data_IF_497932441073
#
_entry.id   IF_497932441073
#
_cell.length_a   1.000
_cell.length_b   1.000
_cell.length_c   1.000
_cell.angle_alpha   90.00
_cell.angle_beta   90.00
_cell.angle_gamma   90.00
#
_symmetry.space_group_name_H-M   'P 1'
#
loop_
_entity.id
_entity.type
_entity.pdbx_description
1 polymer ?
#
# COMPACT_ATOMS: atom_id res chain seq x y z
N UNK A 1 7.56 -5.94 2.59
CA UNK A 1 7.62 -4.92 3.67
C UNK A 1 6.72 -3.55 2.91
N UNK A 2 6.32 -3.37 4.22
CA UNK A 2 5.35 -1.68 3.41
C UNK A 2 5.99 -1.42 2.52
N UNK A 3 6.99 -1.18 2.44
CA UNK A 3 7.81 -0.39 1.39
C UNK A 3 8.02 -1.12 -0.09
N UNK A 4 7.91 -2.30 0.02
CA UNK A 4 7.86 -3.25 -1.60
C UNK A 4 6.14 -2.97 -1.56
N UNK A 5 5.48 -2.87 -0.95
CA UNK A 5 3.93 -2.70 -1.13
C UNK A 5 3.78 -1.52 -2.06
N UNK A 6 4.26 0.05 -1.71
CA UNK A 6 3.97 1.37 -1.91
C UNK A 6 4.73 0.75 -3.49
N UNK A 7 6.01 0.91 -3.58
CA UNK A 7 6.56 0.37 -4.35
C UNK A 7 5.30 -0.54 -5.98
N UNK A 8 5.38 -1.63 -5.41
CA UNK A 8 4.53 -2.01 -6.29
C UNK A 8 3.47 -1.63 -7.12
N UNK A 9 2.81 -1.03 -6.14
CA UNK A 9 1.84 0.23 -6.32
C UNK A 9 1.77 1.16 -7.10
N UNK A 10 3.52 1.94 -6.88
CA UNK A 10 3.61 3.17 -7.66
C UNK A 10 4.17 2.37 -9.59
N UNK A 11 4.65 1.38 -9.29
CA UNK A 11 5.11 0.53 -10.63
C UNK A 11 3.90 0.18 -11.42
N UNK A 12 2.60 -0.22 -10.71
CA UNK A 12 1.32 -0.37 -11.52
C UNK A 12 0.42 0.82 -11.72
N UNK A 13 0.79 1.63 -11.09
CA UNK A 13 0.62 3.00 -11.22
C UNK A 13 -1.31 3.21 -10.17
N UNK A 14 -1.37 1.98 -9.51
CA UNK A 14 -2.32 2.17 -7.98
C UNK A 14 -2.14 3.29 -7.68
N UNK A 15 -1.41 3.99 -7.38
CA UNK A 15 -1.25 5.17 -6.44
C UNK A 15 -1.43 6.45 -7.11
N UNK A 16 -2.77 6.76 -6.53
CA UNK A 16 -3.01 8.46 -7.06
C UNK A 16 -2.91 9.32 -6.63
N UNK A 17 -2.81 9.33 -5.25
CA UNK A 17 -2.21 10.51 -4.22
C UNK A 17 -1.18 10.21 -3.17
N UNK A 18 -0.71 11.30 -3.04
CA UNK A 18 0.63 11.34 -1.85
C UNK A 18 0.34 12.03 -1.30
N UNK A 19 0.18 11.93 -0.07
CA UNK A 19 0.25 13.36 1.61
C UNK A 19 0.72 12.98 2.53
N UNK A 20 2.11 13.92 3.29
CA UNK A 20 2.11 13.61 4.03
C UNK A 20 1.31 14.68 5.00
N UNK A 21 1.49 13.78 6.37
CA UNK A 21 0.37 14.23 7.89
C UNK A 21 1.70 14.65 8.45
N UNK A 22 0.77 15.83 9.47
CA UNK A 22 1.85 16.56 10.25
C UNK A 22 2.10 15.79 11.75
N UNK A 23 3.69 15.06 11.12
CA UNK A 23 4.20 14.01 12.20
C UNK A 23 4.75 12.91 11.80
N UNK A 24 5.14 12.79 10.49
CA UNK A 24 5.90 12.25 9.83
C UNK A 24 5.69 10.74 9.32
N UNK A 25 3.99 10.74 8.75
CA UNK A 25 3.28 10.04 8.65
C UNK A 25 2.86 10.11 7.47
N UNK A 26 3.82 9.06 6.34
CA UNK A 26 2.84 8.78 4.72
C UNK A 26 1.34 8.47 4.42
N UNK A 27 0.77 9.09 4.07
CA UNK A 27 -0.27 8.60 3.23
C UNK A 27 -0.16 8.41 1.91
N UNK A 28 -0.44 7.27 1.67
CA UNK A 28 -1.07 6.87 0.32
C UNK A 28 -2.37 6.48 -0.48
N UNK A 29 -2.81 7.29 -1.60
CA UNK A 29 -4.03 6.55 -2.09
C UNK A 29 -4.42 5.56 -3.25
N UNK A 30 -4.63 4.42 -3.15
CA UNK A 30 -4.53 3.56 -4.04
C UNK A 30 -5.97 3.49 -4.73
N UNK A 31 -6.10 3.24 -6.06
CA UNK A 31 -6.79 2.91 -6.75
C UNK A 31 -7.30 1.24 -6.74
N UNK A 32 -8.86 1.22 -6.42
CA UNK A 32 -8.92 -0.03 -6.39
C UNK A 32 -8.91 -0.99 -8.15
N UNK A 33 -8.71 -2.08 -7.69
CA UNK A 33 -9.24 -3.06 -9.26
C UNK A 33 -10.32 -3.17 -9.40
N UNK A 34 -11.81 -3.48 -8.70
CA UNK A 34 -13.04 -3.43 -8.66
C UNK A 34 -13.81 -2.44 -8.72
N UNK A 35 -12.83 -1.02 -8.61
CA UNK A 35 -14.22 0.56 -8.42
C UNK A 35 -13.07 1.69 -9.15
N UNK A 36 -13.05 2.30 -10.16
CA UNK A 36 -12.68 3.12 -10.62
C UNK A 36 -13.05 4.59 -8.98
N UNK A 37 -14.02 4.60 -8.38
CA UNK A 37 -14.69 5.57 -7.89
C UNK A 37 -14.40 5.52 -6.36
N UNK A 38 -13.46 4.05 -6.04
CA UNK A 38 -13.07 4.14 -4.79
C UNK A 38 -11.84 3.20 -4.86
N UNK A 39 -11.03 4.15 -3.75
CA UNK A 39 -9.87 4.05 -3.43
C UNK A 39 -9.63 3.34 -1.62
N UNK A 40 -8.15 3.18 -2.05
CA UNK A 40 -7.84 2.56 0.36
C UNK A 40 -6.86 3.71 -0.11
N UNK A 41 -6.72 4.37 1.07
CA UNK A 41 -5.92 4.99 1.92
C UNK A 41 -5.06 4.45 2.76
N UNK A 42 -3.98 4.14 2.66
CA UNK A 42 -2.64 3.05 2.91
C UNK A 42 -1.84 4.73 4.03
N UNK A 43 -1.58 4.35 4.82
CA UNK A 43 -1.02 5.25 6.16
C UNK A 43 0.50 4.18 6.78
N UNK A 44 1.38 4.98 6.29
CA UNK A 44 2.96 4.89 6.84
C UNK A 44 3.13 5.74 7.76
N UNK A 45 4.23 4.72 8.80
CA UNK A 45 4.71 5.78 9.92
C UNK A 45 6.14 6.23 9.61
N UNK A 46 6.90 7.06 10.25
CA UNK A 46 8.27 7.34 10.01
C UNK A 46 8.98 6.31 10.13
N UNK A 47 8.63 5.52 11.19
CA UNK A 47 9.50 4.48 11.04
C UNK A 47 9.56 3.11 10.14
N UNK A 48 8.62 3.90 8.95
CA UNK A 48 8.75 2.92 7.57
C UNK A 48 7.77 1.31 8.08
N UNK A 49 6.91 1.70 8.89
CA UNK A 49 6.00 0.87 9.07
C UNK A 49 4.31 1.16 8.87
N UNK A 50 3.60 -0.19 8.23
CA UNK A 50 2.08 -0.09 8.40
C UNK A 50 1.31 0.69 9.40
N UNK A 51 0.98 1.57 9.51
CA UNK A 51 -0.11 2.39 10.80
C UNK A 51 -1.41 1.41 10.54
N UNK A 52 -2.11 1.44 9.25
CA UNK A 52 -3.44 1.33 9.12
C UNK A 52 -3.53 1.50 7.50
N UNK A 53 -4.67 0.42 6.98
CA UNK A 53 -5.54 1.39 5.87
C UNK A 53 -6.94 1.25 5.92
N UNK A 54 -7.13 2.31 4.99
CA UNK A 54 -9.02 2.39 5.36
C UNK A 54 -9.17 2.85 3.93
N UNK A 55 -10.66 2.20 3.83
CA UNK A 55 -11.44 2.45 2.67
C UNK A 55 -12.99 3.21 3.55
N UNK A 56 -13.75 3.27 2.18
CA UNK A 56 -14.98 3.69 2.30
C UNK A 56 -16.08 2.60 2.79
N UNK A 57 -15.95 1.18 2.88
CA UNK A 57 -15.64 -0.37 4.07
C UNK A 57 -15.61 -0.19 5.14
N UNK A 58 -14.24 0.70 5.54
CA UNK A 58 -13.41 0.19 7.08
C UNK A 58 -12.89 0.26 6.81
N UNK A 59 -12.12 -0.79 8.24
CA UNK A 59 -9.86 -0.62 7.98
C UNK A 59 -10.10 -1.98 7.34
N UNK A 60 -9.12 -2.00 6.65
CA UNK A 60 -8.41 -3.44 5.58
C UNK A 60 -7.01 -3.51 6.18
N UNK A 61 -6.94 -4.60 6.16
CA UNK A 61 -5.42 -5.82 6.46
C UNK A 61 -4.55 -5.30 5.58
N UNK A 62 -3.04 -5.42 5.66
CA UNK A 62 -2.21 -5.35 4.63
C UNK A 62 -2.73 -6.14 3.41
N UNK A 63 -3.43 -7.44 3.39
CA UNK A 63 -3.65 -8.56 2.62
C UNK A 63 -4.95 -8.48 1.85
N UNK A 64 -5.73 -7.45 2.72
CA UNK A 64 -6.57 -6.95 1.73
C UNK A 64 -6.27 -6.00 0.95
N UNK A 65 -5.58 -4.87 1.07
CA UNK A 65 -5.41 -4.12 0.46
C UNK A 65 -4.77 -4.78 -0.74
N UNK A 66 -3.56 -5.74 -0.48
CA UNK A 66 -3.06 -6.08 -2.02
C UNK A 66 -4.27 -6.58 -3.60
N UNK A 67 -5.23 -7.48 -2.28
CA UNK A 67 -6.16 -7.73 -3.31
C UNK A 67 -7.08 -7.09 -3.77
N UNK A 68 -7.46 -5.66 -3.00
CA UNK A 68 -8.40 -4.80 -3.04
C UNK A 68 -8.08 -3.70 -4.64
N UNK A 69 -6.49 -3.29 -4.73
CA UNK A 69 -5.97 -2.77 -5.76
C UNK A 69 -5.30 -3.31 -6.61
N UNK A 70 -5.03 -5.06 -6.45
CA UNK A 70 -5.08 -6.02 -7.55
C UNK A 70 -3.57 -5.82 -8.04
N UNK A 71 -2.48 -5.73 -6.20
CA UNK A 71 -1.09 -5.63 -6.42
C UNK A 71 -0.32 -6.90 -6.25
N UNK A 72 0.70 -6.93 -7.62
CA UNK A 72 1.26 -8.59 -7.56
C UNK A 72 2.65 -8.29 -6.58
N UNK A 73 1.79 -8.90 -4.46
CA UNK A 73 2.43 -8.75 -3.88
C UNK A 73 3.71 -10.05 -3.49
N UNK A 74 3.00 -11.23 -4.38
CA UNK A 74 3.80 -12.57 -4.60
C UNK A 74 5.15 -12.31 -4.95
N UNK A 75 5.45 -11.56 -6.13
CA UNK A 75 6.98 -11.01 -6.41
C UNK A 75 7.69 -10.45 -5.97
N UNK A 76 7.23 -9.42 -5.50
CA UNK A 76 8.35 -8.52 -4.12
C UNK A 76 8.14 -9.00 -3.13
N UNK A 77 7.65 -10.26 -2.37
CA UNK A 77 8.31 -11.23 -1.24
C UNK A 77 9.37 -12.13 -1.65
N UNK A 78 9.09 -12.36 -2.78
CA UNK A 78 10.56 -13.03 -3.04
C UNK A 78 11.79 -12.87 -3.21
N UNK A 79 11.69 -11.40 -3.86
CA UNK A 79 13.01 -10.63 -3.85
C UNK A 79 13.76 -10.67 -2.87
N UNK A 80 12.99 -9.84 -1.96
CA UNK A 80 13.29 -9.57 0.14
C UNK A 80 13.88 -10.88 0.74
N UNK A 81 13.53 -11.97 0.10
CA UNK A 81 14.04 -13.20 0.58
C UNK A 81 15.54 -14.13 0.24
N UNK A 82 15.88 -13.10 -0.92
CA UNK A 82 16.87 -13.65 -1.43
C UNK A 82 17.85 -12.73 -1.24
N UNK A 83 18.02 -11.44 -0.09
CA UNK A 83 19.22 -11.15 0.11
C UNK A 83 19.59 -11.33 1.42
N UNK A 84 19.23 -12.36 2.18
CA UNK A 84 19.62 -13.02 3.16
C UNK A 84 21.00 -14.33 2.78
N UNK A 85 21.93 -14.12 2.34
CA UNK A 85 23.21 -15.36 1.97
C UNK A 85 24.14 -14.65 2.47
#
# INVERSE_FOLDING_TARGET
MIEDLIEIAYAQGAVTYVGQTAGGVDEYELARVDSVASSVTVTVRADGKFAKATSIEGYLSLGQVVRACGLDYRHATSSARQYTH
#
